data_IF_633405844434
#
_entry.id   IF_633405844434
#
_cell.length_a   1.000
_cell.length_b   1.000
_cell.length_c   1.000
_cell.angle_alpha   90.00
_cell.angle_beta   90.00
_cell.angle_gamma   90.00
#
_symmetry.space_group_name_H-M   'P 1'
#
loop_
_entity.id
_entity.type
_entity.pdbx_description
1 polymer ?
#
# COMPACT_ATOMS: atom_id res chain seq x y z
N UNK A 1 23.46 -23.15 -20.10
CA UNK A 1 23.34 -23.78 -18.87
C UNK A 1 23.70 -25.01 -18.02
N UNK A 2 24.70 -25.76 -18.78
CA UNK A 2 25.62 -26.87 -18.31
C UNK A 2 25.99 -26.91 -17.16
N UNK A 3 26.65 -25.82 -16.78
CA UNK A 3 27.87 -25.00 -15.74
C UNK A 3 27.28 -25.07 -14.75
N UNK A 4 25.95 -24.59 -14.91
CA UNK A 4 25.11 -24.30 -13.19
C UNK A 4 24.51 -25.42 -13.19
N UNK A 5 23.98 -26.54 -13.72
CA UNK A 5 23.89 -27.89 -13.38
C UNK A 5 25.31 -28.78 -12.60
N UNK A 6 25.76 -28.29 -13.27
CA UNK A 6 27.31 -29.25 -12.64
C UNK A 6 27.82 -28.48 -10.71
N UNK A 7 27.38 -27.02 -10.86
CA UNK A 7 27.53 -26.23 -9.33
C UNK A 7 26.49 -26.94 -8.65
N UNK A 8 25.26 -27.00 -9.00
CA UNK A 8 24.05 -27.32 -7.98
C UNK A 8 24.64 -28.73 -7.85
N UNK A 9 24.72 -29.72 -8.79
CA UNK A 9 25.22 -31.47 -8.33
C UNK A 9 26.35 -31.15 -6.86
N UNK A 10 27.58 -30.55 -7.52
CA UNK A 10 28.53 -30.22 -6.73
C UNK A 10 28.57 -29.87 -5.04
N UNK A 11 27.01 -28.70 -4.88
CA UNK A 11 26.39 -28.04 -4.04
C UNK A 11 25.32 -29.38 -3.22
N UNK A 12 24.56 -29.93 -3.82
CA UNK A 12 24.22 -30.58 -3.23
C UNK A 12 25.18 -32.10 -2.66
N UNK A 13 26.23 -32.42 -3.54
CA UNK A 13 26.95 -33.46 -3.10
C UNK A 13 27.82 -33.16 -1.68
N UNK A 14 27.96 -31.93 -1.82
CA UNK A 14 28.60 -31.21 -0.53
C UNK A 14 28.23 -31.16 0.87
N UNK A 15 26.66 -30.68 0.47
CA UNK A 15 25.62 -30.82 1.62
C UNK A 15 25.24 -32.00 2.14
N UNK A 16 25.35 -33.36 1.11
CA UNK A 16 25.08 -34.55 1.48
C UNK A 16 26.31 -35.29 2.29
N UNK A 17 27.35 -34.87 2.06
CA UNK A 17 28.54 -35.26 2.75
C UNK A 17 28.68 -34.88 4.07
N UNK A 18 28.07 -33.80 4.33
CA UNK A 18 28.03 -33.34 5.47
C UNK A 18 26.53 -33.59 6.41
N UNK A 19 25.90 -34.07 6.07
CA UNK A 19 24.94 -34.55 6.56
C UNK A 19 25.21 -35.91 6.71
N UNK A 20 26.01 -36.93 6.09
CA UNK A 20 26.02 -37.85 6.16
C UNK A 20 27.67 -38.11 7.43
N UNK A 21 28.52 -37.33 7.64
CA UNK A 21 29.23 -36.67 8.82
C UNK A 21 28.76 -36.84 9.84
N UNK A 22 27.75 -35.47 10.22
CA UNK A 22 26.39 -35.46 11.23
C UNK A 22 25.73 -36.67 11.75
N UNK A 23 25.37 -37.79 10.53
CA UNK A 23 24.82 -38.92 10.90
C UNK A 23 25.77 -40.10 11.35
N UNK A 24 26.90 -40.26 11.39
CA UNK A 24 27.71 -40.86 11.51
C UNK A 24 28.57 -40.78 13.49
N UNK A 25 28.29 -38.96 13.74
CA UNK A 25 28.32 -38.77 14.59
C UNK A 25 27.52 -38.90 15.70
N UNK A 26 25.94 -39.29 15.52
CA UNK A 26 24.89 -39.44 16.39
C UNK A 26 24.68 -40.76 16.17
N UNK A 27 25.09 -41.77 15.25
CA UNK A 27 24.87 -43.09 15.41
C UNK A 27 26.38 -43.69 16.08
N UNK A 28 27.60 -42.84 15.96
CA UNK A 28 28.94 -43.42 16.89
C UNK A 28 28.91 -42.81 18.58
N UNK A 29 28.14 -42.54 18.87
CA UNK A 29 27.82 -41.89 20.17
C UNK A 29 26.89 -43.08 20.86
N UNK A 30 26.46 -43.48 19.92
CA UNK A 30 25.04 -44.83 20.48
C UNK A 30 25.88 -45.71 21.11
N UNK A 31 26.85 -46.25 20.73
CA UNK A 31 27.39 -47.69 20.69
C UNK A 31 28.71 -47.36 21.76
N UNK A 32 29.18 -46.14 22.32
CA UNK A 32 29.82 -46.19 23.17
C UNK A 32 29.40 -45.73 24.60
N UNK A 33 29.25 -46.17 25.28
CA UNK A 33 29.57 -45.94 27.46
C UNK A 33 27.49 -45.28 27.54
N UNK A 34 26.93 -46.39 28.13
CA UNK A 34 26.23 -46.49 29.43
C UNK A 34 26.41 -45.54 30.50
N UNK A 35 26.18 -44.02 30.63
CA UNK A 35 25.55 -43.43 31.72
C UNK A 35 25.65 -41.70 31.86
N UNK A 36 24.85 -40.95 32.25
CA UNK A 36 24.60 -39.80 31.92
C UNK A 36 23.19 -39.48 31.05
N UNK A 37 22.59 -38.22 31.54
CA UNK A 37 21.45 -37.04 30.42
C UNK A 37 21.79 -36.46 29.16
N UNK A 38 22.55 -37.67 28.22
CA UNK A 38 22.78 -36.75 26.80
C UNK A 38 21.63 -36.49 26.00
N UNK A 39 20.08 -36.25 26.81
CA UNK A 39 18.86 -35.91 26.45
C UNK A 39 18.84 -34.53 26.29
N UNK A 40 19.96 -33.58 26.79
CA UNK A 40 19.96 -32.20 26.39
C UNK A 40 20.11 -31.65 24.94
N UNK A 41 20.90 -32.10 24.39
CA UNK A 41 22.15 -31.37 23.28
C UNK A 41 21.10 -31.87 22.21
N UNK A 42 20.40 -33.00 21.88
CA UNK A 42 19.53 -34.15 20.86
C UNK A 42 18.03 -33.12 21.19
N UNK A 43 17.67 -32.88 22.02
CA UNK A 43 16.47 -31.88 22.05
C UNK A 43 16.93 -30.52 22.09
N UNK A 44 18.01 -29.87 22.28
CA UNK A 44 18.05 -28.38 21.71
C UNK A 44 18.44 -28.47 20.20
N UNK A 45 18.94 -29.15 19.46
CA UNK A 45 18.96 -29.36 18.40
C UNK A 45 17.56 -29.62 17.48
N UNK A 46 16.83 -30.55 17.74
CA UNK A 46 15.06 -30.21 17.88
C UNK A 46 14.10 -29.22 17.77
N UNK A 47 14.77 -28.62 19.04
CA UNK A 47 13.99 -27.52 19.62
C UNK A 47 14.54 -26.21 18.43
N UNK A 48 15.61 -25.61 17.97
CA UNK A 48 16.56 -24.72 16.90
C UNK A 48 15.75 -25.36 15.77
N UNK A 49 15.39 -26.74 15.16
CA UNK A 49 15.13 -27.02 14.26
C UNK A 49 13.72 -26.77 14.10
N UNK A 50 13.09 -27.00 15.36
CA UNK A 50 11.93 -26.31 15.48
C UNK A 50 11.02 -24.74 15.14
N UNK A 51 11.92 -24.50 15.75
CA UNK A 51 12.06 -22.42 15.85
C UNK A 51 12.33 -22.16 14.56
N UNK A 52 13.16 -22.52 13.78
CA UNK A 52 14.01 -22.40 12.10
C UNK A 52 12.77 -22.57 11.58
N UNK A 53 11.62 -23.61 11.86
CA UNK A 53 11.14 -23.91 11.17
C UNK A 53 9.61 -23.59 10.35
N UNK A 54 9.22 -22.92 12.07
CA UNK A 54 8.43 -22.14 12.40
C UNK A 54 8.19 -20.85 12.38
N UNK A 55 9.60 -20.27 12.17
CA UNK A 55 10.08 -18.81 11.95
C UNK A 55 9.75 -18.84 10.40
N UNK A 56 10.32 -19.81 9.05
CA UNK A 56 10.24 -19.87 7.82
C UNK A 56 8.34 -20.12 7.61
N UNK A 57 7.85 -20.86 8.47
CA UNK A 57 6.55 -20.86 8.13
C UNK A 57 5.84 -19.27 8.55
N UNK A 58 6.08 -18.73 9.26
CA UNK A 58 5.63 -17.54 9.18
C UNK A 58 5.84 -16.40 8.37
N UNK A 59 7.23 -16.27 7.84
CA UNK A 59 7.65 -15.41 6.69
C UNK A 59 7.00 -15.68 5.54
N UNK A 60 6.92 -17.26 5.42
CA UNK A 60 5.83 -17.63 4.16
C UNK A 60 4.86 -16.93 3.94
N UNK A 61 3.98 -17.71 5.39
CA UNK A 61 2.39 -16.85 5.58
C UNK A 61 2.33 -15.28 5.42
N UNK A 62 3.60 -14.60 6.12
CA UNK A 62 3.60 -13.14 5.99
C UNK A 62 3.77 -12.70 4.34
N UNK A 63 4.55 -13.19 3.55
CA UNK A 63 4.64 -13.09 2.08
C UNK A 63 2.91 -13.35 1.43
N UNK A 64 2.03 -14.63 2.05
CA UNK A 64 1.41 -14.68 1.24
C UNK A 64 0.01 -13.16 1.28
N UNK A 65 0.16 -12.87 2.96
CA UNK A 65 -0.75 -11.70 3.01
C UNK A 65 -0.22 -10.62 2.26
N UNK A 66 0.44 -10.56 2.21
CA UNK A 66 1.29 -9.81 0.77
C UNK A 66 0.16 -9.74 -0.52
N UNK A 67 -0.16 -10.91 -0.65
CA UNK A 67 -1.26 -10.94 -1.97
C UNK A 67 -2.84 -10.37 -2.02
N UNK A 68 -2.89 -9.89 -0.63
CA UNK A 68 -4.25 -9.27 -0.01
C UNK A 68 -5.15 -10.31 0.06
N UNK A 69 -5.02 -11.57 0.44
CA UNK A 69 -6.08 -12.95 0.59
C UNK A 69 -5.35 -13.61 1.41
N UNK A 70 -5.92 -14.07 2.41
CA UNK A 70 -5.39 -14.80 3.38
C UNK A 70 -6.28 -16.06 3.90
N UNK A 71 -6.04 -17.17 4.38
CA UNK A 71 -7.23 -17.94 4.71
C UNK A 71 -6.95 -18.53 6.20
N UNK A 72 -7.78 -19.12 6.73
CA UNK A 72 -8.01 -20.00 7.50
C UNK A 72 -8.85 -21.46 7.36
N UNK A 73 -8.49 -22.67 7.33
CA UNK A 73 -9.48 -24.45 7.61
C UNK A 73 -10.43 -23.53 9.15
N UNK A 74 -11.77 -23.81 9.48
CA UNK A 74 -12.76 -23.38 10.36
C UNK A 74 -13.28 -25.50 10.17
N UNK A 75 -14.05 -25.51 11.48
CA UNK A 75 -14.71 -26.56 11.99
C UNK A 75 -15.50 -26.80 11.06
N UNK A 76 -16.33 -25.91 9.78
CA UNK A 76 -17.61 -25.94 8.84
C UNK A 76 -16.92 -25.54 7.64
N UNK A 77 -15.48 -25.19 7.16
CA UNK A 77 -15.18 -24.43 5.54
C UNK A 77 -14.00 -23.63 5.92
N UNK A 78 -14.14 -22.52 5.63
CA UNK A 78 -12.69 -21.63 5.40
C UNK A 78 -13.02 -20.13 5.93
N UNK A 79 -12.29 -19.10 6.81
CA UNK A 79 -12.79 -17.73 6.80
C UNK A 79 -11.37 -17.66 6.23
N UNK A 80 -11.80 -16.69 5.39
CA UNK A 80 -10.80 -15.81 4.33
C UNK A 80 -10.90 -14.09 4.83
N UNK A 81 -9.85 -13.41 4.90
CA UNK A 81 -9.21 -12.48 5.10
C UNK A 81 -8.70 -11.66 4.11
N UNK A 82 -9.78 -10.96 3.17
CA UNK A 82 -9.32 -9.74 2.27
C UNK A 82 -8.91 -8.62 2.62
N UNK A 83 -7.50 -8.25 2.17
CA UNK A 83 -6.60 -7.15 3.12
C UNK A 83 -6.89 -5.93 1.92
N UNK A 84 -7.23 -5.03 2.23
CA UNK A 84 -7.20 -3.72 1.10
C UNK A 84 -5.86 -2.80 1.03
N UNK A 85 -5.65 -2.51 -0.59
CA UNK A 85 -4.23 -2.02 -0.32
C UNK A 85 -4.81 -0.67 -1.34
N UNK A 86 -3.80 0.46 -0.81
CA UNK A 86 -3.80 1.59 -2.16
C UNK A 86 -2.38 2.44 -2.18
N UNK A 87 -2.23 2.08 -3.29
CA UNK A 87 -0.50 3.10 -3.48
C UNK A 87 0.79 2.50 -2.27
N UNK A 88 0.88 1.43 -2.51
CA UNK A 88 2.04 0.46 -1.57
C UNK A 88 1.23 0.48 0.26
N UNK A 89 0.62 1.24 0.49
CA UNK A 89 -0.58 1.04 1.81
C UNK A 89 -1.27 0.50 2.09
N UNK A 90 -1.20 -0.78 2.92
CA UNK A 90 -2.08 -1.45 3.45
C UNK A 90 -3.33 -0.84 4.05
N UNK A 91 -4.52 -1.18 4.08
CA UNK A 91 -5.67 -0.76 4.62
C UNK A 91 -6.24 -1.33 5.60
N UNK A 92 -7.43 -1.47 5.54
CA UNK A 92 -8.59 -2.08 5.88
C UNK A 92 -8.56 -3.23 5.84
N UNK A 93 -9.03 -4.44 6.47
CA UNK A 93 -9.14 -5.81 6.35
C UNK A 93 -10.65 -6.98 6.54
N UNK A 94 -10.78 -7.46 5.47
CA UNK A 94 -12.16 -8.18 5.43
C UNK A 94 -12.51 -9.36 5.71
N UNK A 95 -13.42 -9.77 6.47
CA UNK A 95 -13.77 -11.23 6.84
C UNK A 95 -14.59 -12.00 6.36
N UNK A 96 -14.59 -13.11 5.63
CA UNK A 96 -15.50 -13.69 4.86
C UNK A 96 -15.60 -15.57 5.38
N UNK A 97 -16.71 -15.79 5.93
CA UNK A 97 -16.71 -16.90 6.38
C UNK A 97 -17.71 -17.61 5.35
N UNK A 98 -16.74 -19.05 4.78
CA UNK A 98 -17.35 -20.01 3.59
C UNK A 98 -17.42 -21.55 4.42
N UNK A 99 -18.74 -21.85 4.27
CA UNK A 99 -18.88 -23.53 4.24
C UNK A 99 -18.75 -23.96 2.90
N UNK A 100 -17.60 -24.71 2.97
CA UNK A 100 -17.61 -24.87 1.59
C UNK A 100 -17.96 -26.73 1.05
N UNK A 101 -18.84 -27.12 1.65
CA UNK A 101 -19.49 -28.20 1.22
C UNK A 101 -20.72 -27.74 -0.02
N UNK A 102 -20.88 -28.45 -0.84
CA UNK A 102 -22.08 -28.21 -1.85
C UNK A 102 -23.22 -27.81 -1.48
N UNK A 103 -24.13 -27.09 -1.33
CA UNK A 103 -23.82 -25.75 -2.36
C UNK A 103 -23.02 -24.58 -1.26
N UNK A 104 -21.76 -24.41 -1.84
CA UNK A 104 -21.17 -23.29 -1.26
C UNK A 104 -21.58 -22.06 -0.11
N UNK A 105 -22.03 -21.68 1.08
CA UNK A 105 -22.85 -20.56 1.35
C UNK A 105 -21.72 -19.55 2.01
N UNK A 106 -22.17 -18.53 2.00
CA UNK A 106 -21.34 -17.46 3.31
C UNK A 106 -22.07 -17.52 4.73
N UNK A 107 -21.68 -18.15 5.36
CA UNK A 107 -21.84 -18.03 7.01
C UNK A 107 -21.81 -16.63 7.68
N UNK A 108 -20.38 -16.04 7.37
CA UNK A 108 -20.76 -14.69 8.00
C UNK A 108 -19.86 -13.64 7.29
N UNK A 109 -19.72 -12.39 7.50
CA UNK A 109 -18.82 -11.77 6.78
C UNK A 109 -18.51 -10.45 7.33
N UNK A 110 -17.77 -9.09 7.25
CA UNK A 110 -17.95 -8.36 7.61
C UNK A 110 -17.61 -7.10 6.63
N UNK A 111 -18.07 -7.67 5.48
CA UNK A 111 -18.16 -6.62 4.17
C UNK A 111 -19.08 -5.67 4.02
N UNK A 112 -19.20 -4.29 4.06
CA UNK A 112 -20.08 -3.10 4.23
C UNK A 112 -21.06 -3.35 3.34
N UNK A 113 -22.80 -3.25 3.69
CA UNK A 113 -23.65 -3.26 3.41
C UNK A 113 -24.13 -2.83 1.67
N UNK A 114 -23.33 -1.79 1.51
CA UNK A 114 -23.63 -1.08 0.42
C UNK A 114 -22.60 -1.90 -0.94
N UNK A 115 -21.69 -2.72 -0.52
CA UNK A 115 -20.73 -3.60 -1.89
C UNK A 115 -22.13 -4.67 -2.00
N UNK A 116 -22.46 -5.37 -3.36
CA UNK A 116 -23.28 -6.02 -3.63
C UNK A 116 -23.14 -7.95 -2.96
N UNK A 117 -22.61 -8.48 -2.41
CA UNK A 117 -21.96 -9.43 -1.53
C UNK A 117 -22.69 -10.60 -2.33
N UNK A 118 -24.12 -10.48 -2.20
CA UNK A 118 -25.12 -11.05 -2.54
C UNK A 118 -25.14 -11.47 -3.94
N UNK A 119 -25.30 -10.41 -4.67
CA UNK A 119 -25.30 -10.25 -6.34
C UNK A 119 -24.06 -10.89 -6.47
N UNK A 120 -22.65 -10.96 -6.79
CA UNK A 120 -21.22 -11.10 -6.47
C UNK A 120 -21.55 -13.10 -6.32
N UNK A 121 -22.22 -12.87 -5.20
CA UNK A 121 -22.05 -14.76 -4.78
C UNK A 121 -23.27 -15.25 -5.55
N UNK A 122 -24.32 -14.89 -6.05
CA UNK A 122 -25.03 -15.20 -6.96
C UNK A 122 -24.91 -15.50 -8.33
N UNK A 123 -23.53 -14.75 -8.79
CA UNK A 123 -23.37 -15.18 -9.85
C UNK A 123 -22.01 -15.87 -10.34
N UNK A 124 -21.44 -16.24 -9.37
CA UNK A 124 -19.72 -16.65 -8.87
C UNK A 124 -19.60 -17.65 -7.89
N UNK A 125 -20.28 -17.53 -6.59
CA UNK A 125 -19.83 -18.33 -5.81
C UNK A 125 -19.68 -19.89 -6.19
N UNK A 126 -21.10 -20.42 -6.88
CA UNK A 126 -20.54 -21.67 -7.50
C UNK A 126 -19.97 -22.27 -8.31
N UNK A 127 -19.79 -21.66 -8.77
CA UNK A 127 -19.43 -21.67 -10.22
C UNK A 127 -17.38 -21.89 -10.44
N UNK A 128 -17.24 -20.68 -10.02
CA UNK A 128 -15.79 -19.85 -9.97
C UNK A 128 -15.19 -19.02 -8.58
N UNK A 129 -15.05 -19.98 -7.34
CA UNK A 129 -14.60 -19.00 -5.90
C UNK A 129 -13.63 -18.17 -6.44
N UNK A 130 -12.97 -18.33 -7.40
CA UNK A 130 -11.62 -17.62 -7.32
C UNK A 130 -12.22 -16.36 -7.94
N UNK A 131 -12.82 -16.33 -8.94
CA UNK A 131 -13.27 -14.75 -9.93
C UNK A 131 -14.15 -14.55 -8.86
N UNK A 132 -15.28 -14.97 -7.99
CA UNK A 132 -16.07 -14.71 -6.96
C UNK A 132 -14.98 -13.71 -5.66
N UNK A 133 -13.87 -14.10 -5.43
CA UNK A 133 -12.62 -13.74 -4.55
C UNK A 133 -12.04 -12.13 -5.43
N UNK A 134 -12.08 -12.44 -6.45
CA UNK A 134 -11.48 -11.43 -6.95
C UNK A 134 -12.10 -10.21 -7.21
N UNK A 135 -13.80 -10.70 -7.77
CA UNK A 135 -14.39 -9.19 -8.10
C UNK A 135 -14.59 -8.96 -6.68
N UNK A 136 -15.08 -9.38 -5.63
CA UNK A 136 -14.90 -9.04 -4.32
C UNK A 136 -14.45 -8.09 -3.70
N UNK A 137 -12.62 -8.57 -4.18
CA UNK A 137 -11.70 -7.33 -3.79
C UNK A 137 -11.44 -6.40 -4.40
N UNK A 138 -12.18 -6.60 -5.65
CA UNK A 138 -11.67 -4.85 -6.31
C UNK A 138 -12.84 -4.30 -5.86
N UNK A 139 -14.18 -4.94 -5.50
CA UNK A 139 -14.84 -3.51 -5.01
C UNK A 139 -14.54 -2.94 -3.62
N UNK A 140 -14.09 -4.00 -2.89
CA UNK A 140 -13.23 -3.61 -1.22
C UNK A 140 -12.24 -3.10 -1.55
N UNK A 141 -11.39 -3.17 -2.79
CA UNK A 141 -10.09 -2.29 -2.93
C UNK A 141 -10.41 -0.65 -3.29
N UNK A 142 -11.47 -0.94 -4.60
CA UNK A 142 -12.17 0.69 -4.65
C UNK A 142 -12.49 1.54 -3.85
N UNK A 143 -13.47 0.64 -2.80
CA UNK A 143 -13.85 1.54 -1.92
C UNK A 143 -13.17 2.09 -0.71
N UNK A 144 -11.98 1.35 -0.83
CA UNK A 144 -11.05 1.48 0.66
C UNK A 144 -10.10 2.60 0.02
N UNK A 145 -9.63 2.53 -1.06
CA UNK A 145 -9.15 3.62 -1.63
C UNK A 145 -9.85 4.75 -1.76
N UNK A 146 -10.84 4.39 -1.88
CA UNK A 146 -11.42 5.93 -2.25
C UNK A 146 -11.40 6.85 -0.81
N UNK A 147 -11.98 5.88 0.28
CA UNK A 147 -12.05 6.48 1.88
C UNK A 147 -10.74 6.95 2.04
N UNK A 148 -9.54 6.13 1.58
CA UNK A 148 -8.21 6.66 2.11
C UNK A 148 -7.75 7.86 1.63
N UNK A 149 -8.44 7.86 -0.18
CA UNK A 149 -7.65 9.23 -0.83
C UNK A 149 -7.79 10.54 0.26
N UNK A 150 -10.15 10.54 0.10
CA UNK A 150 -10.57 11.11 1.05
C UNK A 150 -10.56 11.84 2.42
N UNK A 151 -9.79 11.02 3.71
CA UNK A 151 -9.01 10.44 4.45
C UNK A 151 -7.77 11.77 4.84
N UNK A 152 -6.95 11.20 3.57
CA UNK A 152 -5.88 11.66 3.57
C UNK A 152 -6.03 13.36 2.91
N UNK A 153 -6.49 13.74 2.16
CA UNK A 153 -7.14 14.77 2.02
C UNK A 153 -7.17 15.58 3.09
N UNK A 154 -8.67 15.00 4.02
CA UNK A 154 -8.77 15.94 5.07
C UNK A 154 -7.45 16.33 6.20
N UNK A 155 -6.64 14.97 6.33
CA UNK A 155 -5.50 14.93 7.24
C UNK A 155 -4.68 15.97 6.69
N UNK A 156 -3.96 15.93 5.49
CA UNK A 156 -2.82 16.62 5.46
C UNK A 156 -2.97 17.74 4.40
N UNK A 157 -4.31 18.40 4.00
CA UNK A 157 -4.64 19.42 2.94
C UNK A 157 -6.02 20.33 3.69
N UNK A 158 -5.90 20.03 4.85
CA UNK A 158 -6.81 20.52 5.66
C UNK A 158 -7.13 22.21 5.32
N UNK A 159 -5.87 22.70 5.77
CA UNK A 159 -5.34 24.14 5.20
C UNK A 159 -6.24 24.70 3.80
N UNK A 160 -5.89 23.94 2.83
CA UNK A 160 -6.18 24.25 1.35
C UNK A 160 -8.22 23.88 1.31
N UNK A 161 -8.37 23.50 1.86
CA UNK A 161 -9.94 23.32 2.09
C UNK A 161 -10.66 24.31 2.80
N UNK A 162 -12.01 24.82 1.90
CA UNK A 162 -12.64 25.39 2.94
C UNK A 162 -13.74 24.94 3.45
N UNK A 163 -13.71 24.45 4.07
CA UNK A 163 -14.77 23.72 4.99
C UNK A 163 -14.29 22.15 5.06
N UNK A 164 -15.28 21.22 5.26
CA UNK A 164 -15.18 19.77 4.90
C UNK A 164 -15.48 19.06 4.01
N UNK A 165 -14.78 18.18 3.21
CA UNK A 165 -14.97 17.16 2.55
C UNK A 165 -16.49 16.60 2.69
N UNK A 166 -17.42 17.18 1.42
CA UNK A 166 -18.63 16.01 1.68
C UNK A 166 -18.48 14.88 0.95
N UNK A 167 -19.13 13.68 1.29
CA UNK A 167 -19.41 12.36 0.84
C UNK A 167 -20.30 12.06 1.17
N UNK A 168 -21.09 10.45 0.43
CA UNK A 168 -21.36 9.42 0.68
C UNK A 168 -20.65 8.15 1.26
N UNK A 169 -21.52 7.32 1.93
CA UNK A 169 -20.99 6.40 2.29
C UNK A 169 -19.76 5.28 1.82
N UNK A 170 -20.14 5.43 0.25
CA UNK A 170 -19.35 4.97 -0.55
C UNK A 170 -18.14 5.82 -0.97
N UNK A 171 -17.89 6.32 -1.07
CA UNK A 171 -17.13 7.44 -1.47
C UNK A 171 -17.40 7.56 -2.85
N UNK A 172 -18.24 7.89 -3.24
CA UNK A 172 -18.55 7.57 -4.81
C UNK A 172 -19.36 8.96 -5.39
N UNK A 173 -19.04 9.73 -4.54
CA UNK A 173 -19.68 11.24 -5.01
C UNK A 173 -19.33 11.60 -3.46
N UNK A 174 -17.97 12.64 -4.18
CA UNK A 174 -17.21 13.16 -3.49
C UNK A 174 -17.82 14.74 -3.75
N UNK A 175 -17.33 16.05 -2.87
CA UNK A 175 -17.82 17.21 -3.34
C UNK A 175 -16.79 17.96 -2.02
N UNK A 176 -16.09 18.96 -2.87
CA UNK A 176 -14.88 19.84 -1.67
C UNK A 176 -14.69 21.25 -2.15
N UNK A 177 -14.73 22.32 -1.28
CA UNK A 177 -14.01 23.73 -2.11
C UNK A 177 -13.02 23.79 -1.27
N UNK A 178 -11.44 24.56 -2.27
CA UNK A 178 -10.35 24.36 -1.97
C UNK A 178 -9.92 25.63 -2.64
N UNK A 179 -9.33 25.82 -1.91
CA UNK A 179 -7.93 27.48 -2.61
C UNK A 179 -7.04 27.18 -2.95
N UNK A 180 -6.56 27.44 -4.35
CA UNK A 180 -5.13 27.91 -4.73
C UNK A 180 -4.68 29.20 -4.75
N UNK A 181 -3.41 29.23 -4.17
CA UNK A 181 -2.73 30.74 -3.61
C UNK A 181 -2.71 31.34 -5.23
N UNK A 182 -2.65 32.26 -5.39
CA UNK A 182 -2.07 33.08 -6.75
C UNK A 182 -1.18 34.26 -5.73
N UNK A 183 -0.06 34.74 -6.45
CA UNK A 183 0.65 35.71 -6.04
C UNK A 183 0.07 37.27 -4.91
N UNK A 184 -0.89 37.56 -5.25
CA UNK A 184 -2.04 38.39 -4.39
C UNK A 184 -3.04 37.62 -3.97
N UNK A 185 -3.37 37.12 -4.44
CA UNK A 185 -4.77 36.33 -3.95
C UNK A 185 -5.40 34.92 -3.70
N UNK A 186 -6.21 34.40 -2.80
CA UNK A 186 -6.17 33.13 -3.19
C UNK A 186 -7.91 32.64 -4.01
N UNK A 187 -7.63 32.33 -4.66
CA UNK A 187 -9.09 31.71 -5.79
C UNK A 187 -9.63 30.50 -5.04
N UNK A 188 -10.78 30.73 -5.04
CA UNK A 188 -11.61 30.00 -4.62
C UNK A 188 -12.21 28.76 -5.37
N UNK A 189 -12.48 27.70 -4.97
CA UNK A 189 -12.82 26.23 -6.81
C UNK A 189 -13.53 25.41 -5.71
N UNK A 190 -14.54 24.92 -6.49
CA UNK A 190 -15.61 23.75 -6.01
C UNK A 190 -15.40 22.70 -6.80
N UNK A 191 -14.44 21.40 -6.21
CA UNK A 191 -14.69 20.12 -6.89
C UNK A 191 -15.44 18.97 -6.66
N UNK A 192 -16.27 18.54 -7.63
CA UNK A 192 -17.23 17.68 -7.30
C UNK A 192 -16.33 16.28 -8.14
N UNK A 193 -16.34 15.04 -7.61
CA UNK A 193 -16.17 13.70 -8.31
C UNK A 193 -17.00 12.96 -8.14
N UNK A 194 -17.13 12.26 -9.25
CA UNK A 194 -17.93 11.21 -9.33
C UNK A 194 -17.69 9.52 -9.90
N UNK A 195 -17.67 8.81 -9.18
CA UNK A 195 -16.75 7.45 -9.17
C UNK A 195 -18.13 6.50 -10.15
N UNK A 196 -18.28 6.12 -11.28
CA UNK A 196 -19.38 5.46 -11.68
C UNK A 196 -19.47 4.12 -11.76
N UNK A 197 -17.37 3.68 -12.07
CA UNK A 197 -17.13 2.18 -12.10
C UNK A 197 -17.08 1.82 -10.22
N UNK A 198 -18.00 1.41 -9.89
CA UNK A 198 -17.59 0.75 -8.18
C UNK A 198 -16.30 0.07 -7.80
N UNK A 199 -15.82 -0.51 -8.78
CA UNK A 199 -14.38 -1.30 -8.78
C UNK A 199 -13.12 -0.48 -8.92
N UNK A 200 -13.50 1.24 -9.74
CA UNK A 200 -12.49 2.10 -9.32
C UNK A 200 -12.08 3.22 -8.38
N UNK A 201 -10.91 2.93 -7.94
CA UNK A 201 -10.57 4.32 -7.11
C UNK A 201 -10.28 5.10 -7.83
N UNK A 202 -10.72 5.94 -8.85
CA UNK A 202 -10.56 6.89 -9.41
C UNK A 202 -11.80 7.30 -9.92
N UNK A 203 -11.94 8.97 -10.00
CA UNK A 203 -13.50 9.18 -11.10
C UNK A 203 -13.47 8.97 -11.95
N UNK A 204 -14.69 9.06 -12.65
CA UNK A 204 -15.32 8.63 -13.93
C UNK A 204 -15.65 10.24 -14.65
N UNK A 205 -16.54 11.27 -14.00
CA UNK A 205 -16.81 12.31 -14.18
C UNK A 205 -16.14 13.44 -13.20
N UNK A 206 -15.44 14.13 -13.33
CA UNK A 206 -15.04 15.19 -12.62
C UNK A 206 -15.03 16.69 -12.67
N UNK A 207 -15.98 17.53 -11.94
CA UNK A 207 -16.43 19.02 -12.64
C UNK A 207 -15.37 19.89 -11.47
N UNK A 208 -14.72 20.85 -12.11
CA UNK A 208 -14.25 21.34 -11.55
C UNK A 208 -14.94 22.90 -11.85
N UNK A 209 -15.88 23.71 -10.71
CA UNK A 209 -16.13 24.79 -10.73
C UNK A 209 -15.67 26.20 -10.18
N UNK A 210 -15.69 27.41 -10.37
CA UNK A 210 -14.96 28.67 -10.37
C UNK A 210 -16.52 29.25 -10.18
N UNK A 211 -16.15 31.21 -9.05
CA UNK A 211 -17.53 31.68 -8.69
C UNK A 211 -18.24 32.19 -10.30
N UNK A 212 -19.25 32.28 -10.00
CA UNK A 212 -19.75 33.03 -11.32
C UNK A 212 -19.61 34.50 -11.38
N UNK A 213 -18.87 34.65 -12.60
CA UNK A 213 -17.98 36.37 -12.82
C UNK A 213 -16.36 35.74 -12.27
N UNK A 214 -15.87 34.64 -12.05
CA UNK A 214 -14.36 34.60 -12.07
C UNK A 214 -13.40 35.09 -13.31
N UNK A 215 -12.24 35.17 -13.53
CA UNK A 215 -11.49 35.70 -14.82
C UNK A 215 -11.16 35.24 -15.78
N UNK A 216 -10.98 34.98 -16.95
CA UNK A 216 -10.63 34.00 -17.53
C UNK A 216 -9.68 33.17 -17.06
N UNK A 217 -8.84 33.79 -16.73
CA UNK A 217 -7.38 32.71 -16.11
C UNK A 217 -8.24 31.88 -14.95
N UNK A 218 -8.63 32.08 -13.90
CA UNK A 218 -9.48 31.07 -13.33
C UNK A 218 -10.50 29.89 -14.07
N UNK A 219 -10.78 30.12 -14.95
CA UNK A 219 -11.13 29.28 -16.06
C UNK A 219 -10.26 27.90 -16.37
N UNK A 220 -8.96 28.73 -17.15
CA UNK A 220 -8.11 27.97 -17.68
C UNK A 220 -7.59 26.80 -16.70
N UNK A 221 -7.03 27.49 -15.02
CA UNK A 221 -6.78 26.69 -14.12
C UNK A 221 -7.75 25.56 -13.62
N UNK A 222 -9.29 26.06 -13.70
CA UNK A 222 -9.57 25.04 -13.44
C UNK A 222 -10.26 23.44 -14.49
N UNK A 223 -9.66 23.95 -15.68
CA UNK A 223 -9.39 23.20 -17.14
C UNK A 223 -8.05 22.66 -16.81
N UNK A 224 -6.99 23.12 -16.51
CA UNK A 224 -6.12 22.19 -15.54
C UNK A 224 -6.51 21.65 -14.23
N UNK A 225 -7.03 21.83 -13.82
CA UNK A 225 -6.95 20.71 -12.40
C UNK A 225 -8.21 19.46 -13.02
N UNK A 226 -8.74 19.44 -14.12
CA UNK A 226 -10.06 18.40 -14.33
C UNK A 226 -9.12 17.05 -14.46
N UNK A 227 -7.99 16.88 -15.14
CA UNK A 227 -7.00 15.97 -15.67
C UNK A 227 -6.52 15.33 -14.51
N UNK A 228 -6.29 16.54 -13.63
CA UNK A 228 -5.39 15.74 -12.07
C UNK A 228 -6.19 14.93 -11.30
N UNK A 229 -7.72 15.43 -10.80
CA UNK A 229 -8.19 14.78 -10.53
C UNK A 229 -9.00 13.44 -10.70
N UNK A 230 -8.74 13.20 -12.75
CA UNK A 230 -8.44 11.80 -12.94
C UNK A 230 -8.05 11.01 -13.00
N UNK A 231 -6.83 11.38 -13.25
CA UNK A 231 -5.61 10.87 -12.96
C UNK A 231 -4.67 10.21 -12.56
N UNK A 232 -4.68 11.22 -11.46
CA UNK A 232 -3.94 11.25 -9.88
C UNK A 232 -4.78 10.80 -8.76
N UNK A 233 -4.28 10.20 -7.65
CA UNK A 233 -4.55 10.07 -6.37
C UNK A 233 -4.90 11.37 -6.27
N UNK A 234 -6.11 11.99 -5.11
CA UNK A 234 -6.11 13.32 -4.30
C UNK A 234 -5.49 13.81 -3.86
N UNK A 235 -4.30 13.13 -2.92
CA UNK A 235 -3.52 14.04 -2.31
C UNK A 235 -2.01 14.19 -3.45
N UNK A 236 -2.05 13.65 -4.27
CA UNK A 236 -0.95 13.43 -5.83
C UNK A 236 -1.52 14.84 -6.19
N UNK A 237 -2.98 15.21 -6.65
CA UNK A 237 -3.49 15.83 -7.13
C UNK A 237 -3.25 17.09 -6.64
N UNK A 238 -3.48 17.29 -4.96
CA UNK A 238 -3.26 18.41 -4.65
C UNK A 238 -1.87 18.71 -4.34
N UNK A 239 -1.21 17.81 -4.26
CA UNK A 239 0.49 17.53 -4.36
C UNK A 239 0.84 18.93 -5.90
N UNK A 240 0.30 18.85 -6.64
CA UNK A 240 0.16 19.26 -8.04
C UNK A 240 0.14 20.46 -8.06
N UNK A 241 -0.88 20.91 -7.49
CA UNK A 241 -1.87 21.97 -7.46
C UNK A 241 -0.73 23.00 -6.81
N UNK A 242 -0.63 22.48 -5.72
CA UNK A 242 0.08 23.17 -4.56
C UNK A 242 1.65 23.74 -5.15
N UNK A 243 2.47 22.77 -5.88
CA UNK A 243 4.24 22.46 -6.17
C UNK A 243 4.08 23.61 -7.17
N UNK A 244 2.56 23.10 -8.31
CA UNK A 244 3.32 23.70 -9.91
C UNK A 244 3.68 25.88 -9.44
N UNK A 245 3.28 25.91 -8.25
CA UNK A 245 4.01 27.00 -7.48
C UNK A 245 5.48 27.45 -7.32
N UNK A 246 6.60 26.17 -6.68
CA UNK A 246 7.51 26.57 -6.04
C UNK A 246 8.64 26.79 -7.84
N UNK A 247 8.24 25.98 -8.86
CA UNK A 247 9.08 25.54 -10.03
C UNK A 247 8.40 27.46 -10.91
N UNK A 248 8.33 28.24 -10.43
CA UNK A 248 7.94 29.41 -11.25
C UNK A 248 8.90 31.18 -10.70
N UNK A 249 9.61 30.33 -10.17
CA UNK A 249 10.94 31.93 -9.50
C UNK A 249 11.74 31.36 -10.79
N UNK A 250 11.93 32.52 -11.35
CA UNK A 250 12.90 32.88 -12.21
C UNK A 250 14.57 32.97 -11.13
N UNK A 251 15.93 32.55 -11.90
CA UNK A 251 16.82 32.64 -11.12
C UNK A 251 17.28 33.72 -10.49
N UNK A 252 17.89 34.66 -9.36
CA UNK A 252 18.52 35.30 -9.24
C UNK A 252 19.99 35.03 -8.73
N UNK A 253 21.08 34.94 -9.54
CA UNK A 253 22.54 34.71 -9.35
C UNK A 253 22.61 35.58 -8.66
N UNK A 254 24.05 34.24 -7.76
CA UNK A 254 25.30 35.44 -7.82
C UNK A 254 25.28 35.38 -5.76
N UNK A 255 26.25 35.10 -5.24
CA UNK A 255 27.04 35.06 -4.16
C UNK A 255 27.99 34.12 -3.30
N UNK A 256 28.93 33.94 -4.21
CA UNK A 256 30.09 32.83 -3.47
C UNK A 256 31.01 33.62 -2.57
N UNK A 257 31.77 33.84 -2.10
CA UNK A 257 32.96 33.99 -1.39
C UNK A 257 34.03 33.12 -1.27
N UNK A 258 35.02 33.66 -2.33
CA UNK A 258 36.30 33.04 -2.51
C UNK A 258 37.72 33.36 -1.41
N UNK A 259 37.53 32.91 -0.49
CA UNK A 259 38.99 32.69 0.26
C UNK A 259 40.38 33.07 -0.72
N UNK A 260 41.11 34.20 -0.13
CA UNK A 260 42.30 34.49 0.54
C UNK A 260 42.91 35.41 0.08
N UNK A 261 43.74 36.09 1.01
CA UNK A 261 45.11 36.64 1.38
C UNK A 261 45.52 37.56 0.98
N UNK A 262 46.26 38.93 1.43
CA UNK A 262 47.11 39.87 0.90
C UNK A 262 46.70 41.49 1.62
N UNK A 263 47.32 41.69 2.67
CA UNK A 263 48.65 42.59 2.70
C UNK A 263 48.87 43.69 2.43
N UNK A 264 48.87 44.87 3.81
CA UNK A 264 49.64 45.97 3.69
C UNK A 264 49.56 47.51 2.52
N UNK A 265 49.09 48.63 2.98
CA UNK A 265 49.79 49.27 3.94
C UNK A 265 49.01 50.63 4.07
N UNK A 266 49.03 51.18 4.58
CA UNK A 266 49.07 52.82 5.10
C UNK A 266 48.21 53.68 4.40
N UNK A 267 47.55 54.96 4.82
CA UNK A 267 48.08 56.42 6.00
C UNK A 267 46.96 57.15 6.25
N UNK A 268 47.08 57.83 7.70
CA UNK A 268 46.54 58.82 8.15
C UNK A 268 45.49 59.67 7.82
N UNK A 269 44.60 60.17 8.57
CA UNK A 269 44.50 61.46 9.45
C UNK A 269 43.33 61.68 10.23
N UNK A 270 43.00 62.37 11.58
CA UNK A 270 42.97 63.23 12.16
C UNK A 270 41.29 62.37 11.90
N UNK A 271 40.62 62.74 13.56
CA UNK A 271 40.48 63.83 14.79
C UNK A 271 39.80 63.30 15.78
#
# INVERSE_FOLDING_TARGET
>A
MKARIKELRRQRDLLRAKLEVCRSQIVGVKDKTKSGPLTSKATEIQQVLLEWKTESAKELLHVFRLAGLSGKLTKQGVCLCISTAFEGTYLDSYYLDLHIHQPVRILRHSVPPFIPLEHIARKHLQTDIKRFLSVLSNHLNAYAGRKFQADQLQERFAAFLEGHLQGNSLYNLLKFNYGVAGEDQTFPFTAKLTYGDPMSAFPTEVTVACKENSPASMLDMAAVHLPLFQEKSLHEAFHCITTSEENQSPSSLLGLPASSTGVTSDDNTAL
#
